data_IF_742801313537
#
_entry.id   IF_742801313537
#
_cell.length_a   1.000
_cell.length_b   1.000
_cell.length_c   1.000
_cell.angle_alpha   90.00
_cell.angle_beta   90.00
_cell.angle_gamma   90.00
#
_symmetry.space_group_name_H-M   'P 1'
#
loop_
_entity.id
_entity.type
_entity.pdbx_description
1 polymer ?
#
# COMPACT_ATOMS: atom_id res chain seq x y z
N UNK A 1 25.43 39.35 -15.57
CA UNK A 1 24.14 39.72 -15.24
C UNK A 1 23.15 38.35 -14.72
N UNK A 2 22.78 38.18 -13.79
CA UNK A 2 21.89 37.31 -12.65
C UNK A 2 20.30 38.30 -12.76
N UNK A 3 19.89 37.03 -13.74
CA UNK A 3 18.08 37.59 -13.63
C UNK A 3 17.88 37.29 -11.90
N UNK A 4 17.67 38.18 -11.34
CA UNK A 4 17.00 37.94 -10.39
C UNK A 4 15.33 37.52 -10.46
N UNK A 5 14.31 36.83 -10.18
CA UNK A 5 13.03 36.85 -10.46
C UNK A 5 12.65 37.89 -9.85
N UNK A 6 11.56 38.39 -10.91
CA UNK A 6 10.94 39.87 -10.30
C UNK A 6 9.72 39.12 -9.39
N UNK A 7 9.88 39.91 -7.93
CA UNK A 7 8.91 39.73 -6.83
C UNK A 7 7.58 39.21 -6.66
N UNK A 8 7.23 39.77 -7.75
CA UNK A 8 5.52 39.10 -7.95
C UNK A 8 5.46 38.16 -8.35
N UNK A 9 6.59 37.20 -8.72
CA UNK A 9 6.37 35.78 -9.68
C UNK A 9 6.57 34.77 -8.21
N UNK A 10 7.00 35.85 -7.21
CA UNK A 10 7.21 34.52 -5.76
C UNK A 10 5.88 34.03 -4.82
N UNK A 11 4.90 34.51 -5.03
CA UNK A 11 3.90 35.01 -3.90
C UNK A 11 2.90 33.91 -4.38
N UNK A 12 3.01 33.21 -5.62
CA UNK A 12 1.86 32.70 -5.94
C UNK A 12 1.66 30.98 -5.84
N UNK A 13 2.92 30.30 -5.00
CA UNK A 13 2.66 29.19 -4.75
C UNK A 13 2.12 29.34 -3.22
N UNK A 14 2.19 29.94 -2.17
CA UNK A 14 2.41 29.85 -0.78
C UNK A 14 0.84 29.72 -0.40
N UNK A 15 -0.27 29.51 -1.47
CA UNK A 15 -1.16 29.10 -1.58
C UNK A 15 -0.95 27.15 -1.85
N UNK A 16 -0.38 26.49 -2.18
CA UNK A 16 -0.38 25.36 -2.31
C UNK A 16 0.34 24.74 -0.65
N UNK A 17 1.80 25.40 -0.80
CA UNK A 17 2.46 25.03 0.29
C UNK A 17 1.90 24.99 1.57
N UNK A 18 2.66 23.66 2.26
CA UNK A 18 1.75 23.24 4.03
C UNK A 18 2.65 23.98 4.43
N UNK A 19 2.08 24.73 5.91
CA UNK A 19 2.87 25.89 6.84
C UNK A 19 3.41 24.60 7.65
N UNK A 20 4.55 25.70 8.55
CA UNK A 20 4.94 24.86 9.55
C UNK A 20 4.17 23.93 10.67
N UNK A 21 3.17 24.63 11.23
CA UNK A 21 1.99 23.79 11.95
C UNK A 21 1.26 22.53 10.83
N UNK A 22 0.97 23.06 9.88
CA UNK A 22 0.22 21.67 9.43
C UNK A 22 0.90 20.47 9.23
N UNK A 23 2.06 21.12 9.01
CA UNK A 23 3.58 19.65 9.09
C UNK A 23 3.65 18.83 10.08
N UNK A 24 3.74 19.86 11.23
CA UNK A 24 3.83 19.60 12.69
C UNK A 24 2.54 18.33 13.23
N UNK A 25 1.42 19.19 12.63
CA UNK A 25 0.20 18.28 13.17
C UNK A 25 -0.01 16.79 12.14
N UNK A 26 0.16 16.95 10.84
CA UNK A 26 0.21 15.84 10.06
C UNK A 26 1.13 14.72 10.62
N UNK A 27 2.24 15.38 10.95
CA UNK A 27 3.25 13.84 11.47
C UNK A 27 2.81 13.49 12.61
N UNK A 28 2.00 14.30 13.53
CA UNK A 28 1.50 14.27 15.23
C UNK A 28 0.42 12.82 14.85
N UNK A 29 -0.30 13.52 13.89
CA UNK A 29 -1.54 12.67 13.44
C UNK A 29 -1.09 11.01 12.73
N UNK A 30 -0.23 11.54 11.81
CA UNK A 30 0.68 10.24 10.90
C UNK A 30 0.89 8.78 11.85
N UNK A 31 2.11 9.16 13.00
CA UNK A 31 2.61 9.05 13.77
C UNK A 31 1.70 8.11 14.87
N UNK A 32 0.34 8.74 15.45
CA UNK A 32 -0.32 8.02 15.81
C UNK A 32 -1.25 6.93 15.28
N UNK A 33 -1.59 7.15 14.27
CA UNK A 33 -2.35 5.94 13.23
C UNK A 33 -1.39 5.18 13.03
N UNK A 34 -0.07 5.05 13.05
CA UNK A 34 0.89 4.25 12.43
C UNK A 34 0.77 2.90 13.87
N UNK A 35 0.88 4.18 14.93
CA UNK A 35 1.70 3.30 16.18
C UNK A 35 0.36 2.56 16.44
N UNK A 36 -1.18 2.79 16.16
CA UNK A 36 -2.52 1.84 16.51
C UNK A 36 -2.40 0.96 15.49
N UNK A 37 -1.92 1.44 14.05
CA UNK A 37 -1.67 0.19 13.41
C UNK A 37 -0.98 -1.15 13.51
N UNK A 38 0.33 -0.66 14.16
CA UNK A 38 1.33 -1.65 14.63
C UNK A 38 0.65 -2.19 15.91
N UNK A 39 0.40 -1.69 16.82
CA UNK A 39 -0.37 -2.44 17.85
C UNK A 39 -1.37 -3.44 17.61
N UNK A 40 -2.61 -2.90 16.92
CA UNK A 40 -4.02 -4.04 16.12
C UNK A 40 -3.10 -4.89 15.30
N UNK A 41 -2.21 -5.00 14.66
CA UNK A 41 -1.40 -6.00 13.57
C UNK A 41 -0.90 -7.00 14.69
N UNK A 42 -0.38 -6.81 15.63
CA UNK A 42 1.07 -7.30 16.08
C UNK A 42 -0.05 -8.62 17.20
N UNK A 43 -1.42 -7.58 18.17
CA UNK A 43 -2.32 -8.56 18.45
C UNK A 43 -2.76 -9.39 17.39
N UNK A 44 -3.37 -8.99 16.41
CA UNK A 44 -4.35 -9.85 15.63
C UNK A 44 -3.17 -11.15 15.14
N UNK A 45 -1.66 -11.01 15.37
CA UNK A 45 -0.97 -11.60 15.06
C UNK A 45 -0.39 -13.07 16.46
N UNK A 46 -1.01 -12.64 17.70
CA UNK A 46 -0.69 -13.47 18.42
C UNK A 46 0.89 -13.73 18.55
N UNK A 47 1.59 -13.22 18.17
CA UNK A 47 2.93 -13.41 18.44
C UNK A 47 3.30 -13.85 19.67
N UNK A 48 3.08 -13.20 20.83
CA UNK A 48 3.16 -13.62 22.15
C UNK A 48 2.76 -14.91 22.33
N UNK A 49 1.23 -15.43 21.81
CA UNK A 49 1.26 -17.09 21.78
C UNK A 49 2.10 -17.57 21.14
N UNK A 50 2.46 -17.75 20.02
CA UNK A 50 3.35 -17.87 18.84
C UNK A 50 4.53 -18.53 19.67
N UNK A 51 5.09 -17.53 20.40
CA UNK A 51 6.59 -17.36 21.48
C UNK A 51 6.24 -18.45 22.50
N UNK A 52 5.26 -18.26 23.12
CA UNK A 52 5.37 -19.33 24.60
C UNK A 52 5.09 -20.77 23.69
N UNK A 53 5.07 -21.10 22.61
CA UNK A 53 4.45 -22.33 21.76
C UNK A 53 5.91 -22.74 21.84
N UNK A 54 6.55 -21.30 21.32
CA UNK A 54 7.84 -21.98 21.00
C UNK A 54 9.27 -22.40 21.84
N UNK A 55 8.86 -21.24 23.15
CA UNK A 55 9.69 -22.25 24.15
C UNK A 55 9.19 -23.27 25.09
N UNK A 56 8.18 -23.45 24.59
CA UNK A 56 7.69 -25.02 25.38
C UNK A 56 8.36 -26.29 24.81
N UNK A 57 8.46 -25.66 23.80
CA UNK A 57 9.01 -27.08 22.42
C UNK A 57 10.56 -26.82 22.35
N UNK A 58 11.19 -25.68 22.98
CA UNK A 58 12.84 -25.79 23.31
C UNK A 58 12.46 -26.51 24.44
N UNK A 59 12.04 -26.62 25.51
CA UNK A 59 11.96 -26.73 26.91
C UNK A 59 11.47 -28.32 26.87
N UNK A 60 10.93 -29.04 25.75
CA UNK A 60 10.68 -30.52 25.81
C UNK A 60 10.86 -31.45 24.63
N UNK A 61 12.24 -30.67 23.83
CA UNK A 61 12.84 -31.01 22.65
C UNK A 61 13.65 -32.21 22.56
N UNK A 62 13.85 -33.30 22.13
CA UNK A 62 14.96 -34.36 22.03
C UNK A 62 15.73 -34.14 20.83
N UNK A 63 16.70 -33.68 21.68
CA UNK A 63 18.07 -33.23 21.08
C UNK A 63 18.69 -34.70 20.08
N UNK A 64 18.56 -35.40 20.50
CA UNK A 64 18.94 -36.66 19.51
C UNK A 64 18.05 -36.79 18.15
N UNK A 65 16.85 -37.00 18.26
CA UNK A 65 15.95 -37.13 17.61
C UNK A 65 16.05 -35.54 16.79
N UNK A 66 16.33 -34.36 16.91
CA UNK A 66 16.56 -33.18 16.07
C UNK A 66 17.86 -33.72 15.20
N UNK A 67 19.16 -33.63 15.85
CA UNK A 67 19.85 -34.42 15.13
C UNK A 67 19.79 -35.20 14.00
N UNK A 68 18.87 -36.54 14.45
CA UNK A 68 18.73 -37.54 13.13
C UNK A 68 17.72 -37.32 12.27
N UNK A 69 17.09 -36.02 12.20
CA UNK A 69 16.13 -35.67 11.19
C UNK A 69 16.54 -34.28 10.25
N UNK A 70 17.52 -33.65 11.29
CA UNK A 70 18.22 -32.64 10.74
C UNK A 70 18.57 -32.76 9.49
N UNK A 71 19.47 -33.29 8.72
CA UNK A 71 19.34 -33.81 7.31
C UNK A 71 17.82 -33.53 6.00
N UNK A 72 16.79 -34.19 7.13
CA UNK A 72 15.93 -34.81 5.98
C UNK A 72 15.08 -33.16 6.14
N UNK A 73 14.60 -32.52 7.40
CA UNK A 73 14.14 -31.13 7.52
C UNK A 73 15.44 -29.61 7.01
N UNK A 74 16.02 -30.15 6.41
CA UNK A 74 17.33 -29.12 5.79
C UNK A 74 18.15 -28.46 6.72
N UNK A 75 18.66 -28.93 7.90
CA UNK A 75 19.31 -28.05 8.75
C UNK A 75 20.48 -29.00 8.42
N UNK A 76 21.31 -27.90 8.87
CA UNK A 76 23.19 -28.20 8.68
C UNK A 76 23.49 -28.71 9.77
N UNK A 77 24.37 -29.78 9.82
CA UNK A 77 25.00 -29.79 11.39
C UNK A 77 25.59 -29.60 11.78
N UNK A 78 26.59 -28.54 11.12
CA UNK A 78 27.46 -27.22 11.68
C UNK A 78 26.69 -26.08 11.85
N UNK A 79 25.37 -26.00 11.54
CA UNK A 79 24.19 -24.99 12.32
C UNK A 79 24.13 -25.48 14.10
N UNK A 80 23.93 -26.63 13.90
CA UNK A 80 23.43 -27.02 15.50
C UNK A 80 24.29 -27.40 16.16
N UNK A 81 25.90 -27.62 15.89
CA UNK A 81 27.05 -27.76 16.60
C UNK A 81 27.63 -26.08 17.05
N UNK A 82 27.35 -25.06 16.05
CA UNK A 82 26.83 -23.98 16.54
C UNK A 82 26.38 -23.46 17.83
N UNK A 83 24.66 -24.06 18.32
CA UNK A 83 24.50 -23.81 18.74
C UNK A 83 24.42 -24.64 20.07
N UNK A 84 24.98 -25.76 19.75
CA UNK A 84 25.47 -26.76 21.27
C UNK A 84 26.75 -25.90 21.96
N UNK A 85 27.56 -24.65 21.32
CA UNK A 85 28.73 -24.06 21.58
C UNK A 85 28.48 -23.42 22.56
N UNK A 86 26.96 -22.94 22.55
CA UNK A 86 26.88 -21.96 23.58
C UNK A 86 26.71 -22.23 25.09
N UNK A 87 27.28 -21.79 26.31
CA UNK A 87 26.82 -21.76 27.41
C UNK A 87 25.59 -20.76 27.92
N UNK A 88 24.75 -21.52 28.37
CA UNK A 88 23.89 -22.94 28.34
C UNK A 88 23.70 -22.92 26.46
N UNK A 89 23.19 -24.53 25.64
CA UNK A 89 22.90 -24.87 24.78
C UNK A 89 21.68 -24.15 24.19
N UNK A 90 21.68 -23.73 22.95
CA UNK A 90 20.71 -23.05 22.45
C UNK A 90 19.59 -24.17 22.10
N UNK A 91 18.61 -24.34 22.51
CA UNK A 91 17.92 -24.80 22.31
C UNK A 91 17.36 -25.31 20.69
N UNK A 92 17.25 -26.26 19.69
CA UNK A 92 16.86 -25.91 18.41
C UNK A 92 15.48 -25.75 17.72
N UNK A 93 14.89 -25.83 18.90
CA UNK A 93 13.75 -25.27 18.20
C UNK A 93 13.42 -24.17 18.01
N UNK A 94 14.33 -22.89 18.98
CA UNK A 94 14.50 -21.54 18.81
C UNK A 94 14.76 -21.29 17.48
N UNK A 95 15.58 -21.94 16.56
CA UNK A 95 15.66 -21.60 15.11
C UNK A 95 15.29 -22.49 14.03
N UNK A 96 14.88 -23.69 14.26
CA UNK A 96 14.60 -24.34 13.13
C UNK A 96 13.45 -25.22 13.58
N UNK A 97 12.71 -25.56 12.70
CA UNK A 97 11.47 -26.31 12.53
C UNK A 97 11.60 -27.80 12.16
N UNK A 98 11.07 -28.96 12.20
CA UNK A 98 10.56 -30.07 12.05
C UNK A 98 9.48 -30.33 10.91
N UNK A 99 9.03 -30.56 10.18
CA UNK A 99 7.80 -30.40 9.25
C UNK A 99 6.43 -30.89 10.11
N UNK A 100 6.60 -32.18 11.33
CA UNK A 100 5.67 -32.18 11.85
C UNK A 100 5.28 -31.63 12.35
N UNK A 101 6.07 -30.79 12.90
CA UNK A 101 5.42 -29.46 14.24
C UNK A 101 4.84 -28.44 13.64
N UNK A 102 5.34 -27.95 12.09
CA UNK A 102 4.45 -27.36 10.93
C UNK A 102 3.24 -27.38 10.57
N UNK A 103 2.35 -28.94 10.67
CA UNK A 103 1.43 -29.96 10.16
C UNK A 103 0.68 -30.19 11.83
N UNK A 104 1.11 -30.48 12.64
CA UNK A 104 0.64 -29.98 13.96
C UNK A 104 -0.18 -28.47 14.38
N UNK A 105 0.91 -27.10 14.33
CA UNK A 105 0.32 -26.44 14.43
C UNK A 105 0.89 -25.20 13.45
N UNK A 106 0.19 -25.33 12.13
CA UNK A 106 0.36 -24.46 11.27
C UNK A 106 0.95 -22.82 11.37
N UNK A 107 0.45 -21.95 12.56
CA UNK A 107 0.84 -20.86 12.74
C UNK A 107 2.51 -20.44 12.86
N UNK A 108 3.38 -21.71 13.68
CA UNK A 108 4.39 -21.62 13.56
C UNK A 108 4.90 -21.33 12.20
N UNK A 109 4.91 -21.14 11.11
CA UNK A 109 5.23 -20.64 9.48
C UNK A 109 5.68 -18.97 10.22
N UNK A 110 4.87 -18.54 10.46
CA UNK A 110 5.16 -16.93 10.76
C UNK A 110 6.36 -16.93 11.22
N UNK A 111 6.27 -17.69 13.08
CA UNK A 111 7.68 -17.61 13.62
C UNK A 111 8.92 -18.01 12.91
N UNK A 112 9.22 -19.06 12.20
CA UNK A 112 10.58 -19.31 11.57
C UNK A 112 10.32 -18.47 10.05
N UNK A 113 9.97 -18.38 9.54
CA UNK A 113 10.18 -17.54 8.54
C UNK A 113 10.29 -16.12 8.69
N UNK A 114 10.19 -15.70 10.21
CA UNK A 114 10.56 -14.33 11.16
C UNK A 114 11.87 -14.52 11.23
N UNK A 115 11.84 -15.98 11.86
CA UNK A 115 13.52 -16.01 12.56
C UNK A 115 14.32 -16.49 10.86
N UNK A 116 13.73 -16.87 9.95
CA UNK A 116 15.05 -16.56 8.64
C UNK A 116 14.87 -15.60 7.65
N UNK A 117 14.17 -14.29 8.50
CA UNK A 117 14.06 -13.06 7.93
C UNK A 117 14.05 -12.57 6.10
N UNK A 118 12.87 -13.64 5.81
CA UNK A 118 12.30 -13.57 4.96
C UNK A 118 10.47 -12.99 5.02
N UNK A 119 10.34 -12.77 3.88
CA UNK A 119 9.00 -11.91 3.88
C UNK A 119 8.24 -12.56 3.09
N UNK A 120 6.65 -12.40 3.35
CA UNK A 120 6.01 -13.23 2.89
C UNK A 120 5.94 -13.38 0.87
N UNK A 121 5.81 -12.23 0.46
CA UNK A 121 6.20 -12.01 -0.67
C UNK A 121 7.28 -12.94 -1.39
N UNK A 122 8.28 -12.88 -0.86
CA UNK A 122 9.40 -13.58 -1.25
C UNK A 122 8.74 -15.38 -1.53
N UNK A 123 8.25 -15.54 -0.20
CA UNK A 123 7.48 -16.96 -0.15
C UNK A 123 7.00 -17.01 -0.78
N UNK A 124 6.05 -16.12 -1.48
CA UNK A 124 4.92 -16.72 -2.58
C UNK A 124 5.87 -16.58 -4.04
N UNK A 125 6.88 -15.52 -4.12
CA UNK A 125 7.77 -15.09 -5.62
C UNK A 125 8.56 -17.00 -5.73
N UNK A 126 8.82 -17.83 -4.74
CA UNK A 126 8.87 -19.40 -5.06
C UNK A 126 8.14 -20.11 -4.92
N UNK A 127 6.58 -20.07 -4.94
CA UNK A 127 5.94 -21.31 -5.03
C UNK A 127 5.63 -21.70 -3.95
N UNK A 128 5.68 -21.04 -2.41
CA UNK A 128 5.61 -21.53 -1.31
C UNK A 128 4.86 -20.65 -0.17
N UNK A 129 4.02 -19.96 -1.17
CA UNK A 129 2.51 -19.11 0.16
C UNK A 129 2.19 -20.24 1.41
N UNK A 130 2.57 -18.77 2.01
CA UNK A 130 2.13 -19.52 3.56
C UNK A 130 1.41 -18.72 4.33
N UNK A 131 0.90 -17.42 3.25
CA UNK A 131 -0.47 -16.52 4.29
C UNK A 131 -0.92 -17.17 4.81
N UNK A 132 -1.81 -17.73 4.64
CA UNK A 132 -2.92 -18.57 4.83
C UNK A 132 -2.90 -19.40 6.02
N UNK A 133 -1.47 -20.11 6.28
CA UNK A 133 -0.75 -21.10 7.42
C UNK A 133 -0.35 -20.37 8.21
N UNK A 134 -0.22 -19.12 8.20
CA UNK A 134 0.09 -18.01 9.17
C UNK A 134 -0.73 -18.08 10.02
N UNK A 135 -2.19 -17.98 9.52
CA UNK A 135 -3.52 -17.39 9.96
C UNK A 135 -3.75 -18.11 10.86
N UNK A 136 -3.91 -19.84 10.63
CA UNK A 136 -4.73 -21.06 11.15
C UNK A 136 -4.58 -22.11 9.88
N UNK A 137 -4.66 -22.30 9.18
CA UNK A 137 -5.44 -22.94 7.78
C UNK A 137 -4.22 -24.26 7.80
N UNK A 138 -5.05 -25.84 7.50
CA UNK A 138 -3.90 -26.80 7.62
C UNK A 138 -3.13 -26.97 6.95
N UNK A 139 -2.07 -27.25 6.88
CA UNK A 139 -0.52 -27.46 6.39
C UNK A 139 -0.99 -28.69 5.68
N UNK A 140 -0.69 -29.48 4.69
CA UNK A 140 0.02 -30.63 4.33
C UNK A 140 1.18 -30.74 4.33
N UNK A 141 1.74 -32.19 4.42
CA UNK A 141 3.07 -33.06 5.03
C UNK A 141 3.76 -32.29 3.83
N UNK A 142 3.49 -32.40 2.75
CA UNK A 142 4.74 -32.19 1.50
C UNK A 142 4.96 -30.64 1.67
N UNK A 143 4.19 -29.60 1.45
CA UNK A 143 4.27 -28.36 1.53
C UNK A 143 5.14 -27.88 2.98
N UNK A 144 4.54 -28.69 3.99
CA UNK A 144 5.45 -28.31 5.63
C UNK A 144 7.06 -28.61 5.18
N UNK A 145 7.22 -29.90 4.29
CA UNK A 145 8.76 -30.31 4.18
C UNK A 145 9.27 -29.52 3.50
N UNK A 146 8.59 -28.89 2.23
CA UNK A 146 9.25 -28.30 1.74
C UNK A 146 9.26 -26.40 2.03
N UNK A 147 8.28 -26.04 3.23
CA UNK A 147 8.85 -24.72 3.92
C UNK A 147 9.66 -25.25 5.21
N UNK A 148 9.62 -26.35 5.83
CA UNK A 148 10.61 -26.61 6.76
C UNK A 148 12.19 -26.71 6.04
N UNK A 149 12.28 -27.23 4.70
CA UNK A 149 13.57 -27.42 4.70
C UNK A 149 14.42 -25.70 3.76
N UNK A 150 13.28 -25.11 3.03
CA UNK A 150 13.72 -23.29 2.68
C UNK A 150 13.92 -23.26 4.37
N UNK A 151 13.41 -22.46 4.76
CA UNK A 151 13.37 -21.96 6.29
C UNK A 151 14.27 -22.53 6.85
N UNK A 152 14.64 -23.21 6.90
CA UNK A 152 15.92 -24.41 7.84
C UNK A 152 17.26 -23.97 7.12
N UNK A 153 17.25 -24.69 6.04
CA UNK A 153 18.59 -23.86 4.82
C UNK A 153 19.37 -22.69 5.41
N UNK A 154 18.16 -21.26 5.18
CA UNK A 154 18.70 -19.80 5.48
C UNK A 154 18.82 -19.58 6.65
N UNK A 155 17.98 -20.42 7.88
CA UNK A 155 18.30 -19.96 9.13
C UNK A 155 19.75 -20.68 9.12
N UNK A 156 20.26 -22.01 9.44
CA UNK A 156 21.45 -22.67 9.34
C UNK A 156 22.39 -21.73 8.25
N UNK A 157 22.42 -21.13 7.26
CA UNK A 157 23.26 -20.42 6.93
C UNK A 157 23.77 -18.84 7.58
N UNK A 158 22.36 -18.32 7.82
CA UNK A 158 22.65 -16.94 8.89
C UNK A 158 23.67 -17.86 10.39
N UNK A 159 22.88 -18.79 10.82
CA UNK A 159 23.59 -19.54 12.02
C UNK A 159 25.05 -19.36 12.25
N UNK A 160 25.49 -19.88 10.90
CA UNK A 160 26.72 -20.30 10.39
C UNK A 160 27.47 -19.03 10.40
N UNK A 161 27.52 -18.26 9.73
CA UNK A 161 28.05 -16.74 8.94
C UNK A 161 28.40 -15.70 10.52
N UNK A 162 27.24 -15.91 10.95
CA UNK A 162 27.11 -14.72 12.30
C UNK A 162 27.82 -15.51 13.25
N UNK A 163 27.86 -16.09 13.85
CA UNK A 163 27.76 -16.96 15.09
C UNK A 163 27.34 -15.65 16.26
N UNK A 164 26.56 -15.45 16.25
CA UNK A 164 25.71 -14.42 17.40
C UNK A 164 24.15 -14.84 18.00
N UNK A 165 24.43 -15.95 17.39
CA UNK A 165 22.93 -17.21 18.00
C UNK A 165 22.64 -17.30 19.48
N UNK A 166 22.17 -16.51 20.05
CA UNK A 166 22.20 -16.82 21.59
C UNK A 166 20.52 -17.03 21.66
N UNK A 167 20.69 -17.50 22.98
CA UNK A 167 18.99 -17.39 23.50
C UNK A 167 17.93 -17.06 23.56
N UNK A 168 18.06 -15.59 23.00
CA UNK A 168 17.26 -14.42 22.79
C UNK A 168 17.45 -14.16 21.41
N UNK A 169 18.31 -14.03 20.40
CA UNK A 169 18.28 -13.73 19.35
C UNK A 169 17.05 -13.80 18.46
N UNK A 170 16.61 -14.98 18.35
CA UNK A 170 15.55 -15.26 17.72
C UNK A 170 14.42 -14.05 17.71
N UNK A 171 14.17 -14.06 18.80
CA UNK A 171 12.97 -12.95 19.02
C UNK A 171 13.14 -11.73 18.75
N UNK A 172 14.10 -11.13 18.67
CA UNK A 172 14.77 -10.07 18.33
C UNK A 172 14.59 -10.03 16.73
N UNK A 173 15.07 -11.31 15.82
CA UNK A 173 14.87 -11.22 14.38
C UNK A 173 13.17 -11.27 14.23
N UNK A 174 12.87 -12.38 14.98
CA UNK A 174 10.96 -12.22 14.68
C UNK A 174 10.78 -10.60 14.72
N UNK A 175 10.92 -9.94 15.95
CA UNK A 175 10.12 -8.79 16.11
C UNK A 175 10.80 -7.73 14.96
N UNK A 176 12.10 -7.77 14.92
CA UNK A 176 12.56 -6.81 13.90
C UNK A 176 12.16 -7.27 12.51
N UNK A 177 11.62 -8.58 11.82
CA UNK A 177 11.23 -8.46 10.75
C UNK A 177 9.78 -8.67 10.52
N UNK A 178 8.91 -8.47 11.27
CA UNK A 178 7.32 -8.66 11.51
C UNK A 178 7.54 -6.66 11.38
N UNK A 179 8.72 -5.96 12.26
CA UNK A 179 8.68 -4.91 12.31
C UNK A 179 8.06 -4.09 10.55
N UNK A 180 9.34 -4.81 10.23
CA UNK A 180 9.46 -4.37 8.66
C UNK A 180 8.14 -4.41 7.58
N UNK A 181 7.87 -6.05 7.78
CA UNK A 181 6.42 -5.91 7.60
C UNK A 181 5.55 -5.62 7.76
N UNK A 182 5.48 -4.38 9.22
CA UNK A 182 4.37 -4.03 9.36
C UNK A 182 4.60 -2.32 8.70
N UNK A 183 5.56 -2.01 8.26
CA UNK A 183 5.94 -0.99 7.84
C UNK A 183 6.06 -0.91 6.77
N UNK A 184 5.80 -1.72 5.76
CA UNK A 184 5.88 -2.01 4.37
C UNK A 184 4.34 -1.60 4.10
N UNK A 185 3.43 -2.71 5.04
CA UNK A 185 1.69 -2.34 5.17
C UNK A 185 1.36 -1.33 5.46
N UNK A 186 2.22 -0.81 6.49
CA UNK A 186 1.60 1.51 6.98
C UNK A 186 1.79 2.01 5.57
N UNK A 187 2.66 1.65 4.96
CA UNK A 187 2.44 2.38 3.77
C UNK A 187 1.80 2.28 2.77
N UNK A 188 1.42 1.23 2.62
CA UNK A 188 0.22 0.77 1.78
C UNK A 188 -1.47 1.29 2.29
N UNK A 189 -1.72 1.62 3.73
CA UNK A 189 -2.19 1.94 4.63
C UNK A 189 -2.71 3.33 4.70
N UNK A 190 -1.89 4.27 4.49
CA UNK A 190 -1.35 5.61 4.39
C UNK A 190 -2.20 5.86 3.05
N UNK A 191 -1.35 5.04 2.34
CA UNK A 191 -1.88 5.48 0.81
C UNK A 191 -3.64 5.10 1.12
N UNK A 192 -3.96 4.16 1.24
CA UNK A 192 -5.66 3.62 1.16
C UNK A 192 -6.25 5.04 1.92
N UNK A 193 -5.67 5.20 2.88
CA UNK A 193 -6.29 6.25 4.01
C UNK A 193 -6.60 7.93 3.20
N UNK A 194 -5.91 8.03 2.65
CA UNK A 194 -5.60 9.40 1.96
C UNK A 194 -6.78 9.19 0.66
N UNK A 195 -6.70 7.81 0.05
CA UNK A 195 -8.31 7.39 -0.93
C UNK A 195 -8.98 8.09 -0.16
N UNK A 196 -9.70 7.19 0.85
CA UNK A 196 -10.45 6.95 1.48
C UNK A 196 -10.87 8.54 2.08
N UNK A 197 -9.84 9.40 2.39
CA UNK A 197 -10.25 10.79 2.71
C UNK A 197 -10.66 11.76 1.65
N UNK A 198 -10.58 11.22 0.81
CA UNK A 198 -10.63 12.42 -0.88
C UNK A 198 -11.85 11.51 -1.31
N UNK A 199 -12.22 10.43 -1.28
CA UNK A 199 -13.44 9.77 -2.56
C UNK A 199 -14.16 9.50 -1.80
N UNK A 200 -14.53 9.39 -0.57
CA UNK A 200 -15.83 9.66 0.45
C UNK A 200 -16.43 10.56 0.36
N UNK A 201 -15.53 11.90 0.50
CA UNK A 201 -16.45 13.61 0.43
C UNK A 201 -16.93 13.78 -1.08
N UNK A 202 -16.01 13.23 -2.04
CA UNK A 202 -16.33 13.60 -3.15
C UNK A 202 -17.75 12.58 -3.39
N UNK A 203 -17.99 11.01 -3.40
CA UNK A 203 -19.02 10.58 -3.57
C UNK A 203 -20.58 10.85 -2.64
N UNK A 204 -19.97 11.80 -1.68
CA UNK A 204 -21.18 12.39 -0.87
C UNK A 204 -21.64 13.44 -1.62
N UNK A 205 -20.57 14.14 -2.43
CA UNK A 205 -20.80 15.49 -2.80
C UNK A 205 -21.63 15.42 -4.11
N UNK A 206 -21.35 14.21 -4.46
CA UNK A 206 -22.10 13.84 -6.59
C UNK A 206 -23.30 13.19 -5.73
N UNK A 207 -23.35 12.38 -4.75
CA UNK A 207 -24.61 12.57 -4.52
C UNK A 207 -25.73 13.04 -4.09
N UNK A 208 -25.71 14.17 -3.27
CA UNK A 208 -26.55 15.55 -3.37
C UNK A 208 -26.96 15.88 -4.35
N UNK A 209 -25.76 16.30 -5.54
CA UNK A 209 -25.86 16.98 -6.82
C UNK A 209 -26.39 15.91 -7.52
N UNK A 210 -27.26 14.05 -7.17
CA UNK A 210 -27.72 13.99 -7.74
C UNK A 210 -26.82 13.20 -9.42
N UNK A 211 -25.83 13.32 -9.09
CA UNK A 211 -25.13 12.69 -10.57
C UNK A 211 -24.08 11.58 -10.03
N UNK A 212 -24.60 11.21 -9.14
CA UNK A 212 -23.58 9.41 -8.62
C UNK A 212 -24.93 8.05 -9.43
N UNK A 213 -24.53 7.42 -9.39
CA UNK A 213 -24.88 6.02 -10.28
C UNK A 213 -24.41 4.65 -9.19
N UNK A 214 -23.21 4.87 -9.14
CA UNK A 214 -22.89 3.61 -8.16
C UNK A 214 -21.49 3.81 -8.10
N UNK A 215 -20.99 2.95 -6.87
CA UNK A 215 -19.17 2.88 -7.08
C UNK A 215 -18.90 0.96 -6.83
N UNK A 216 -17.81 1.04 -7.33
CA UNK A 216 -17.24 -0.16 -7.05
C UNK A 216 -16.05 -0.12 -6.04
N UNK A 217 -15.79 -0.95 -5.28
CA UNK A 217 -14.58 -1.40 -4.30
C UNK A 217 -14.23 -2.78 -4.34
N UNK A 218 -12.99 -3.13 -3.60
CA UNK A 218 -13.03 -3.68 -3.40
C UNK A 218 -12.36 -3.95 -1.76
N UNK A 219 -13.01 -5.28 -1.19
CA UNK A 219 -12.58 -5.83 0.43
C UNK A 219 -11.82 -6.15 0.95
N UNK A 220 -10.64 -5.30 1.60
CA UNK A 220 -9.72 -5.97 2.08
C UNK A 220 -9.42 -7.06 3.27
N UNK A 221 -8.88 -7.51 3.46
CA UNK A 221 -8.63 -9.02 4.93
C UNK A 221 -8.47 -7.45 6.12
N UNK A 222 -8.67 -7.91 7.41
CA UNK A 222 -8.31 -7.28 8.73
C UNK A 222 -6.94 -7.36 9.00
N UNK A 223 -5.76 -8.14 8.33
CA UNK A 223 -4.09 -8.50 8.92
C UNK A 223 -4.06 -8.37 7.57
N UNK A 224 -2.61 -6.93 8.12
CA UNK A 224 -2.01 -6.18 7.01
C UNK A 224 -0.21 -6.93 7.36
N UNK A 225 0.35 -7.62 6.58
CA UNK A 225 1.61 -7.80 6.66
C UNK A 225 1.86 -8.05 5.35
N UNK A 226 2.77 -6.74 4.59
CA UNK A 226 3.39 -6.72 3.92
C UNK A 226 1.95 -6.09 2.27
N UNK A 227 2.90 -6.03 1.22
CA UNK A 227 2.55 -5.82 0.30
C UNK A 227 1.31 -6.62 -0.32
N UNK A 228 -0.08 -6.80 -0.20
CA UNK A 228 -0.66 -7.45 -0.88
C UNK A 228 -0.67 -7.79 -2.55
N UNK A 229 -0.68 -8.77 -3.05
CA UNK A 229 -0.39 -8.40 -4.09
C UNK A 229 -1.55 -8.37 -5.25
N UNK A 230 -1.44 -7.31 -6.62
CA UNK A 230 -2.77 -7.39 -7.44
C UNK A 230 -3.36 -8.73 -7.87
N UNK A 231 -3.32 -9.44 -7.37
CA UNK A 231 -3.72 -10.43 -7.58
C UNK A 231 -4.70 -11.05 -6.03
N UNK A 232 -4.67 -10.35 -4.98
CA UNK A 232 -5.55 -10.82 -4.19
C UNK A 232 -6.96 -10.72 -4.52
N UNK A 233 -7.44 -12.04 -4.59
CA UNK A 233 -9.03 -12.69 -5.05
C UNK A 233 -10.02 -11.86 -3.85
N UNK A 234 -9.95 -10.87 -3.26
CA UNK A 234 -10.78 -9.77 -3.16
C UNK A 234 -12.36 -9.50 -3.65
N UNK A 235 -12.82 -10.01 -2.52
CA UNK A 235 -14.16 -9.66 -3.32
C UNK A 235 -14.99 -8.53 -3.97
N UNK A 236 -14.71 -7.74 -5.22
CA UNK A 236 -14.81 -6.71 -5.98
C UNK A 236 -16.72 -6.48 -5.96
N UNK A 237 -17.16 -5.73 -5.37
CA UNK A 237 -18.77 -5.35 -5.08
C UNK A 237 -18.94 -4.13 -5.64
N UNK A 238 -19.95 -4.29 -5.99
CA UNK A 238 -20.75 -2.89 -6.90
C UNK A 238 -21.94 -2.24 -5.67
N UNK A 239 -22.33 -1.05 -5.68
CA UNK A 239 -22.95 -0.61 -5.20
C UNK A 239 -24.33 0.14 -5.87
N UNK A 240 -25.43 0.44 -6.01
CA UNK A 240 -26.27 1.29 -6.35
C UNK A 240 -26.61 2.10 -5.48
N UNK A 241 -26.07 3.64 -5.99
CA UNK A 241 -26.33 4.92 -5.07
C UNK A 241 -27.83 5.65 -5.30
N UNK A 242 -27.74 5.31 -6.17
CA UNK A 242 -28.66 6.10 -6.99
C UNK A 242 -30.70 5.65 -6.50
N UNK A 243 -31.11 7.36 -5.79
CA UNK A 243 -32.31 7.09 -5.16
C UNK A 243 -32.66 6.50 -4.05
N UNK A 244 -30.96 6.51 -2.82
CA UNK A 244 -30.89 6.42 -1.40
C UNK A 244 -31.03 7.83 -0.73
N UNK A 245 -30.96 7.40 0.58
CA UNK A 245 -31.24 9.13 0.67
C UNK A 245 -29.76 8.82 0.98
N UNK A 246 -29.83 10.80 1.48
CA UNK A 246 -27.75 11.05 1.58
C UNK A 246 -27.56 10.53 3.12
N UNK A 247 -28.36 10.19 4.04
CA UNK A 247 -27.80 9.84 5.27
C UNK A 247 -27.60 8.45 5.30
N UNK A 248 -28.20 7.31 4.27
CA UNK A 248 -28.26 5.95 3.63
C UNK A 248 -26.73 5.67 3.31
N UNK A 249 -26.25 6.56 2.34
CA UNK A 249 -25.04 7.02 2.08
C UNK A 249 -24.26 7.31 2.60
N UNK A 250 -24.02 8.09 3.54
CA UNK A 250 -23.09 8.65 4.66
C UNK A 250 -22.75 7.64 5.61
N UNK A 251 -23.98 6.59 5.97
CA UNK A 251 -23.87 5.45 7.00
C UNK A 251 -22.59 4.16 5.83
N UNK A 252 -23.52 4.73 4.87
CA UNK A 252 -23.10 3.39 4.05
C UNK A 252 -21.28 3.48 3.63
N UNK A 253 -21.17 4.49 3.19
CA UNK A 253 -19.24 4.88 3.13
C UNK A 253 -18.49 4.74 4.58
N UNK A 254 -19.31 5.09 5.77
CA UNK A 254 -18.33 4.57 7.15
C UNK A 254 -18.60 3.28 7.71
N UNK A 255 -19.02 2.65 6.75
CA UNK A 255 -19.33 0.58 7.75
C UNK A 255 -18.37 0.52 6.46
N UNK A 256 -18.12 1.07 5.26
CA UNK A 256 -16.93 0.28 4.29
C UNK A 256 -15.43 0.75 4.69
N UNK A 257 -15.38 1.98 5.09
CA UNK A 257 -14.25 2.87 6.14
C UNK A 257 -13.44 1.55 6.64
N UNK A 258 -14.75 1.17 7.93
CA UNK A 258 -14.07 0.29 8.54
C UNK A 258 -13.93 -1.54 8.20
N UNK A 259 -14.10 -1.61 7.22
CA UNK A 259 -14.24 -2.51 6.42
C UNK A 259 -12.66 -2.98 5.65
N UNK A 260 -12.27 -1.46 5.59
CA UNK A 260 -11.03 -1.90 4.88
C UNK A 260 -11.05 -1.80 3.37
N UNK A 261 -12.13 -0.88 2.47
CA UNK A 261 -12.04 -1.29 1.16
C UNK A 261 -11.10 -0.41 0.68
N UNK A 262 -11.18 -0.55 -0.91
CA UNK A 262 -10.05 0.20 -1.80
C UNK A 262 -11.48 0.56 -2.99
N UNK A 263 -11.54 1.42 -2.94
CA UNK A 263 -12.20 2.15 -4.21
C UNK A 263 -11.69 1.85 -5.36
N UNK A 264 -12.60 1.04 -6.63
CA UNK A 264 -11.82 0.98 -7.99
C UNK A 264 -12.64 1.59 -8.61
N UNK A 265 -13.73 2.23 -8.60
CA UNK A 265 -14.49 3.05 -9.88
C UNK A 265 -15.78 3.95 -9.22
N UNK A 266 -16.16 4.97 -9.64
CA UNK A 266 -17.44 5.69 -9.51
C UNK A 266 -17.76 5.97 -10.31
N UNK A 267 -19.22 5.44 -10.55
CA UNK A 267 -19.79 5.25 -11.93
C UNK A 267 -21.21 6.50 -11.54
N UNK A 268 -21.04 7.41 -12.53
CA UNK A 268 -21.56 8.92 -13.07
C UNK A 268 -23.23 8.78 -13.97
N UNK A 269 -24.26 9.42 -13.50
CA UNK A 269 -25.31 9.42 -14.13
C UNK A 269 -25.37 9.69 -15.63
N UNK A 270 -24.23 10.43 -16.18
CA UNK A 270 -24.13 10.93 -17.23
C UNK A 270 -23.52 10.04 -18.30
N UNK A 271 -23.21 8.52 -17.53
CA UNK A 271 -22.09 7.79 -18.15
C UNK A 271 -20.78 7.58 -18.03
N UNK A 272 -20.21 9.08 -17.58
CA UNK A 272 -19.01 9.07 -17.25
C UNK A 272 -18.89 7.77 -15.97
N UNK A 273 -17.32 7.57 -16.07
CA UNK A 273 -16.77 6.15 -14.82
C UNK A 273 -15.30 7.37 -14.42
N UNK A 274 -15.14 7.16 -13.19
CA UNK A 274 -13.94 7.69 -12.14
C UNK A 274 -13.06 6.24 -12.31
N UNK A 275 -12.09 5.50 -12.51
CA UNK A 275 -11.55 4.49 -12.24
C UNK A 275 -10.52 4.91 -11.20
N UNK A 276 -9.99 4.05 -10.43
CA UNK A 276 -9.25 4.62 -9.37
C UNK A 276 -8.12 3.61 -8.96
N UNK A 277 -6.95 3.55 -9.03
CA UNK A 277 -5.66 2.52 -8.82
C UNK A 277 -5.59 1.96 -9.62
N UNK A 278 -6.18 2.13 -10.39
CA UNK A 278 -6.05 1.40 -12.22
C UNK A 278 -5.14 1.18 -13.25
N UNK A 279 -4.09 -0.03 -13.36
CA UNK A 279 -3.10 0.41 -14.77
C UNK A 279 -3.99 -0.44 -15.77
N UNK A 280 -3.55 0.40 -16.81
CA UNK A 280 -3.82 0.79 -17.60
C UNK A 280 -2.98 0.34 -18.97
N UNK A 281 -3.34 -0.16 -20.47
CA UNK A 281 -2.74 -0.18 -21.20
C UNK A 281 -3.54 0.67 -22.56
N UNK A 282 -2.56 2.04 -23.07
CA UNK A 282 -2.97 2.54 -24.63
C UNK A 282 -2.08 1.39 -24.98
N UNK A 283 -2.78 1.51 -26.51
CA UNK A 283 -2.57 0.70 -27.31
C UNK A 283 -1.96 1.45 -28.71
N UNK A 284 -0.89 1.24 -29.54
CA UNK A 284 -0.67 2.12 -30.79
C UNK A 284 -1.42 1.10 -31.92
N UNK A 285 -1.96 1.17 -32.39
CA UNK A 285 -2.83 0.42 -33.67
C UNK A 285 -1.57 0.07 -34.84
N UNK A 286 -0.63 1.15 -35.24
CA UNK A 286 0.18 1.33 -35.78
C UNK A 286 1.48 0.25 -35.97
N UNK A 287 2.26 0.27 -34.67
CA UNK A 287 3.14 -0.22 -34.19
C UNK A 287 2.83 -1.35 -33.17
N UNK A 288 1.60 -1.89 -32.67
CA UNK A 288 1.83 -2.76 -31.97
C UNK A 288 1.79 -2.40 -30.54
N UNK A 289 2.42 -1.75 -30.24
CA UNK A 289 2.73 -1.64 -28.78
C UNK A 289 1.91 -0.74 -28.57
N UNK A 290 2.23 -1.54 -26.54
CA UNK A 290 1.34 -1.35 -25.36
C UNK A 290 2.32 -0.58 -24.33
N UNK A 291 1.62 0.39 -24.27
CA UNK A 291 1.73 1.77 -23.15
C UNK A 291 1.49 1.47 -21.92
N UNK A 292 2.31 1.09 -20.65
CA UNK A 292 1.38 0.92 -19.32
C UNK A 292 1.24 2.24 -18.79
N UNK A 293 0.42 2.72 -18.50
CA UNK A 293 -0.06 3.94 -17.45
C UNK A 293 -0.75 3.33 -16.02
N UNK A 294 -0.90 4.41 -15.47
CA UNK A 294 -1.64 3.80 -13.87
C UNK A 294 -1.38 5.21 -13.27
N UNK A 295 -2.14 6.49 -14.11
CA UNK A 295 -3.11 7.04 -12.62
C UNK A 295 -3.71 6.87 -11.56
N UNK A 296 -3.97 7.46 -10.48
CA UNK A 296 -4.41 7.16 -9.04
C UNK A 296 -5.55 7.24 -8.96
N UNK A 297 -6.23 8.22 -10.12
CA UNK A 297 -7.85 8.77 -10.68
C UNK A 297 -7.37 8.96 -11.92
N UNK A 298 -8.59 8.73 -12.77
CA UNK A 298 -8.70 8.74 -14.24
C UNK A 298 -9.93 8.78 -14.84
N UNK A 299 -10.87 9.89 -15.24
CA UNK A 299 -12.32 10.20 -15.92
C UNK A 299 -12.13 9.31 -17.23
N UNK A 300 -13.02 8.26 -17.23
CA UNK A 300 -13.13 7.77 -18.39
C UNK A 300 -14.46 8.26 -18.90
N UNK A 301 -14.83 8.83 -20.31
CA UNK A 301 -16.13 9.14 -20.98
C UNK A 301 -16.10 7.36 -21.87
N UNK A 302 -17.68 7.65 -22.10
CA UNK A 302 -18.22 6.30 -22.89
C UNK A 302 -17.39 6.50 -24.49
N UNK A 303 -16.53 7.21 -24.99
CA UNK A 303 -15.58 6.86 -26.07
C UNK A 303 -14.35 6.18 -25.94
N UNK A 304 -14.37 5.53 -24.68
CA UNK A 304 -12.96 5.26 -24.45
C UNK A 304 -11.97 6.53 -24.30
N UNK A 305 -12.09 7.44 -24.26
CA UNK A 305 -11.51 8.65 -23.91
C UNK A 305 -11.55 9.00 -22.07
N UNK A 306 -10.04 9.46 -21.79
CA UNK A 306 -9.60 10.27 -20.38
C UNK A 306 -9.33 11.75 -20.69
N UNK A 307 -10.13 12.14 -20.43
CA UNK A 307 -9.64 13.55 -20.26
C UNK A 307 -9.26 14.38 -19.42
N UNK A 308 -9.35 13.58 -18.22
CA UNK A 308 -8.46 13.96 -16.64
C UNK A 308 -8.08 13.01 -16.03
N UNK A 309 -7.20 13.31 -15.45
CA UNK A 309 -6.30 12.50 -14.60
C UNK A 309 -5.28 13.05 -13.52
N UNK A 310 -5.06 12.52 -12.32
CA UNK A 310 -4.43 12.70 -11.26
C UNK A 310 -3.51 11.48 -10.14
N UNK A 311 -2.71 12.46 -10.04
CA UNK A 311 -1.54 11.93 -9.01
C UNK A 311 -2.31 12.27 -7.48
N UNK A 312 -2.35 10.68 -6.51
CA UNK A 312 -2.54 11.26 -4.76
C UNK A 312 -1.48 10.46 -4.20
N UNK A 313 -0.90 11.95 -3.24
CA UNK A 313 0.00 11.33 -2.34
C UNK A 313 -0.34 11.32 -1.00
N UNK A 314 -0.62 10.59 0.00
CA UNK A 314 -1.05 10.49 0.86
C UNK A 314 -0.10 10.54 2.44
N UNK A 315 1.43 10.62 1.86
CA UNK A 315 2.51 10.62 3.02
C UNK A 315 2.69 11.82 3.36
N UNK A 316 2.50 11.31 4.90
CA UNK A 316 2.61 12.84 5.32
C UNK A 316 4.36 13.43 6.79
N UNK A 317 5.14 12.56 5.87
CA UNK A 317 6.45 12.66 5.72
C UNK A 317 6.99 13.85 4.91
N UNK A 318 7.88 14.94 5.85
CA UNK A 318 8.00 16.02 5.24
C UNK A 318 9.49 15.53 3.83
N UNK A 319 9.93 14.85 4.66
CA UNK A 319 11.33 13.90 3.91
C UNK A 319 11.02 13.22 2.72
N UNK A 320 9.73 12.70 2.54
CA UNK A 320 9.33 11.93 1.61
C UNK A 320 8.40 13.17 0.36
N UNK A 321 7.94 14.26 0.92
CA UNK A 321 7.50 14.92 -0.40
C UNK A 321 8.11 15.12 -1.91
N UNK A 322 9.86 15.45 -1.65
CA UNK A 322 10.31 15.53 -2.71
C UNK A 322 10.29 14.14 -3.60
N UNK A 323 10.77 12.78 -3.04
CA UNK A 323 10.00 11.66 -3.70
C UNK A 323 8.22 11.24 -4.30
N UNK A 324 7.48 11.82 -3.43
CA UNK A 324 6.65 11.63 -3.89
C UNK A 324 6.12 12.96 -5.10
N UNK A 325 6.42 13.97 -5.41
CA UNK A 325 6.33 14.58 -6.17
C UNK A 325 7.51 14.38 -7.86
N UNK A 326 8.42 13.91 -7.44
CA UNK A 326 9.28 12.81 -8.70
C UNK A 326 8.54 11.52 -8.80
N UNK A 327 7.90 10.88 -8.22
CA UNK A 327 6.68 9.59 -8.93
C UNK A 327 5.90 10.25 -9.28
N UNK A 328 4.96 11.17 -8.85
CA UNK A 328 4.17 11.62 -9.75
C UNK A 328 4.70 12.26 -10.82
N UNK A 329 6.08 12.94 -11.23
CA UNK A 329 6.32 13.66 -12.50
C UNK A 329 6.39 12.67 -13.51
N UNK A 330 7.21 11.48 -12.86
CA UNK A 330 7.06 10.45 -13.93
C UNK A 330 6.25 9.81 -14.15
N UNK A 331 5.29 9.26 -13.32
CA UNK A 331 4.02 9.25 -14.12
C UNK A 331 2.85 9.67 -14.97
N UNK A 332 3.06 11.60 -14.84
CA UNK A 332 2.76 12.36 -15.82
C UNK A 332 3.42 11.91 -16.87
N UNK A 333 4.65 12.40 -17.09
CA UNK A 333 5.31 11.83 -18.54
C UNK A 333 4.92 10.69 -18.86
N UNK A 334 4.97 9.90 -18.54
CA UNK A 334 4.74 8.10 -18.76
C UNK A 334 3.42 8.60 -19.55
N UNK A 335 2.49 9.63 -18.71
CA UNK A 335 1.09 9.03 -19.62
C UNK A 335 0.60 10.24 -21.03
N UNK A 336 1.78 11.76 -20.37
CA UNK A 336 2.04 12.21 -21.54
C UNK A 336 2.53 11.23 -23.27
N UNK A 337 3.16 10.59 -22.69
CA UNK A 337 4.13 10.07 -23.60
C UNK A 337 3.63 8.89 -24.10
N UNK A 338 2.66 8.39 -23.30
CA UNK A 338 1.58 7.14 -24.13
C UNK A 338 0.77 7.62 -24.82
N UNK A 339 -0.18 9.22 -24.60
CA UNK A 339 -0.88 10.08 -25.54
C UNK A 339 -0.20 10.58 -26.68
N UNK A 340 0.61 10.71 -26.69
CA UNK A 340 1.42 10.85 -27.94
C UNK A 340 2.02 9.74 -28.93
N UNK A 341 2.17 8.78 -28.42
CA UNK A 341 2.89 8.01 -28.84
C UNK A 341 1.49 6.86 -29.45
N UNK A 342 0.31 7.06 -29.00
CA UNK A 342 -1.01 6.36 -29.37
C UNK A 342 -1.94 7.25 -29.99
N UNK A 343 -1.49 8.51 -30.52
CA UNK A 343 -2.49 9.73 -30.94
C UNK A 343 -3.82 9.98 -29.89
N UNK A 344 -3.36 9.66 -28.61
CA UNK A 344 -4.81 9.77 -27.98
C UNK A 344 -4.24 11.68 -27.32
N UNK A 345 -5.74 12.29 -27.03
CA UNK A 345 -5.71 13.24 -26.26
C UNK A 345 -4.87 13.38 -25.13
N UNK A 346 -4.07 14.02 -24.44
CA UNK A 346 -3.73 14.33 -23.42
C UNK A 346 -4.35 14.62 -22.76
N UNK A 347 -4.52 13.38 -21.38
CA UNK A 347 -5.46 13.95 -19.90
C UNK A 347 -5.34 15.95 -19.40
N UNK A 348 -6.34 16.61 -19.11
CA UNK A 348 -5.64 17.70 -17.69
C UNK A 348 -5.35 16.65 -16.80
N UNK A 349 -4.21 16.89 -16.16
CA UNK A 349 -3.11 16.48 -14.90
C UNK A 349 -3.58 17.06 -13.64
N UNK A 350 -3.33 16.26 -12.50
CA UNK A 350 -3.62 17.12 -11.02
C UNK A 350 -3.05 16.18 -10.40
N UNK A 351 -2.59 17.18 -9.30
CA UNK A 351 -1.19 16.40 -8.18
C UNK A 351 -2.64 17.01 -6.91
N UNK A 352 -2.64 16.08 -6.11
CA UNK A 352 -3.13 15.68 -4.77
C UNK A 352 -1.60 15.46 -3.76
N UNK A 353 -1.59 16.26 -2.60
CA UNK A 353 -0.64 15.47 -1.56
C UNK A 353 -1.45 16.07 -0.36
N UNK A 354 -0.80 15.14 0.85
CA UNK A 354 -1.18 15.52 1.83
C UNK A 354 -0.69 16.60 2.87
N UNK A 355 1.11 16.73 2.27
CA UNK A 355 1.93 17.25 2.26
C UNK A 355 2.92 18.50 1.36
N UNK A 356 2.84 19.48 1.07
CA UNK A 356 3.47 19.88 -0.25
C UNK A 356 4.48 21.10 1.11
N UNK A 357 5.83 20.36 0.49
CA UNK A 357 7.08 21.11 1.15
C UNK A 357 7.19 22.47 0.13
N UNK A 358 7.53 23.73 0.42
CA UNK A 358 7.84 25.01 -0.36
C UNK A 358 8.66 24.56 -1.58
N UNK A 359 9.33 23.73 -1.60
CA UNK A 359 10.21 23.29 -3.11
C UNK A 359 8.75 22.92 -4.09
N UNK A 360 8.63 21.54 -3.39
CA UNK A 360 7.56 20.95 -4.10
C UNK A 360 5.99 21.69 -4.29
N UNK A 361 5.94 22.80 -3.68
CA UNK A 361 4.78 23.68 -4.19
C UNK A 361 5.39 24.74 -4.88
N UNK A 362 5.97 25.07 -5.10
CA UNK A 362 7.15 26.01 -6.33
C UNK A 362 7.17 24.99 -7.50
N UNK A 363 7.80 24.41 -7.63
CA UNK A 363 8.04 23.43 -8.83
C UNK A 363 6.08 23.22 -9.31
N UNK A 364 5.33 22.25 -8.33
CA UNK A 364 3.66 22.18 -8.84
C UNK A 364 3.37 23.17 -9.66
N UNK A 365 3.38 24.78 -8.80
CA UNK A 365 2.76 26.12 -8.99
C UNK A 365 3.21 26.44 -10.63
N UNK A 366 4.91 26.17 -10.45
CA UNK A 366 5.36 26.35 -12.39
C UNK A 366 4.88 25.09 -13.43
N UNK A 367 4.71 24.35 -13.05
CA UNK A 367 3.89 22.92 -13.81
C UNK A 367 2.52 23.50 -13.88
N UNK A 368 1.47 24.40 -12.93
CA UNK A 368 0.17 24.79 -13.46
C UNK A 368 0.30 26.12 -14.18
N UNK A 369 1.53 26.95 -13.70
CA UNK A 369 1.47 28.91 -15.07
C UNK A 369 2.09 27.82 -16.61
N UNK A 370 2.81 26.14 -16.68
CA UNK A 370 2.90 26.11 -17.82
C UNK A 370 1.92 25.05 -18.66
N UNK A 371 0.62 25.14 -17.52
CA UNK A 371 -0.32 24.36 -18.36
C UNK A 371 -0.05 23.24 -18.71
N UNK A 372 1.07 22.27 -18.10
CA UNK A 372 1.36 21.23 -17.48
C UNK A 372 0.48 20.00 -16.58
N UNK A 373 0.19 21.00 -15.48
CA UNK A 373 -1.28 20.96 -14.60
C UNK A 373 -2.18 21.61 -14.65
N UNK A 374 -3.09 20.90 -14.14
CA UNK A 374 -4.99 21.65 -14.48
C UNK A 374 -4.89 22.38 -13.02
N UNK A 375 -4.88 21.46 -11.83
CA UNK A 375 -4.57 21.92 -10.07
C UNK A 375 -3.59 21.21 -9.72
N UNK A 376 -3.58 21.68 -8.57
CA UNK A 376 -2.38 21.32 -7.55
C UNK A 376 -3.64 21.78 -6.20
N UNK A 377 -3.31 20.20 -5.41
CA UNK A 377 -4.38 20.51 -4.17
C UNK A 377 -3.69 19.64 -3.00
N UNK A 378 -3.70 20.72 -1.84
CA UNK A 378 -2.88 20.44 -0.48
C UNK A 378 -4.40 19.74 0.56
N UNK A 379 -3.95 18.51 0.76
CA UNK A 379 -5.02 17.93 1.23
C UNK A 379 -5.07 18.40 2.76
N UNK A 380 -4.21 19.00 3.12
CA UNK A 380 -4.06 18.76 4.68
C UNK A 380 -4.89 20.66 4.84
N UNK A 381 -4.58 21.84 3.99
CA UNK A 381 -5.41 22.84 4.31
C UNK A 381 -6.71 22.68 3.68
N UNK A 382 -7.40 21.68 2.33
CA UNK A 382 -8.41 21.33 2.37
C UNK A 382 -9.35 20.93 2.99
N UNK A 383 -9.18 19.68 3.86
CA UNK A 383 -9.11 19.53 5.24
C UNK A 383 -9.91 20.06 6.53
N UNK A 384 -8.95 20.94 6.53
CA UNK A 384 -8.90 22.54 7.88
C UNK A 384 -9.79 23.91 7.78
N UNK A 385 -10.09 23.93 5.75
CA UNK A 385 -10.71 25.10 5.76
C UNK A 385 -12.23 24.48 4.96
N UNK A 386 -13.28 24.61 5.17
CA UNK A 386 -14.42 24.27 4.90
C UNK A 386 -14.69 25.30 3.11
N UNK A 387 -14.48 26.09 2.64
CA UNK A 387 -14.53 27.25 1.89
C UNK A 387 -13.85 26.44 0.26
N UNK A 388 -12.62 25.80 1.01
CA UNK A 388 -11.26 25.13 -0.02
C UNK A 388 -11.84 23.70 0.26
N UNK A 389 -12.65 23.51 0.67
CA UNK A 389 -13.14 21.99 1.02
C UNK A 389 -14.15 21.64 -0.13
N UNK A 390 -15.00 23.20 -0.18
CA UNK A 390 -16.25 22.96 -1.02
C UNK A 390 -15.45 23.16 -2.67
N UNK A 391 -14.72 24.06 -2.77
CA UNK A 391 -14.08 24.36 -4.34
C UNK A 391 -13.50 23.50 -4.65
N UNK A 392 -13.01 22.61 -3.62
CA UNK A 392 -12.20 21.47 -3.72
C UNK A 392 -13.70 20.00 -4.38
N UNK A 393 -14.39 19.77 -3.68
CA UNK A 393 -14.99 19.01 -4.36
C UNK A 393 -16.05 19.71 -5.69
N UNK A 394 -16.40 21.04 -5.70
CA UNK A 394 -16.80 21.55 -6.94
C UNK A 394 -16.38 21.66 -8.13
N UNK A 395 -14.50 21.19 -8.02
CA UNK A 395 -13.48 21.24 -9.20
C UNK A 395 -13.20 19.81 -9.49
N UNK A 396 -13.19 19.23 -8.58
CA UNK A 396 -13.48 17.01 -8.26
C UNK A 396 -14.83 16.86 -9.37
N UNK A 397 -15.99 17.46 -8.89
CA UNK A 397 -16.87 16.97 -10.11
C UNK A 397 -17.22 17.68 -11.77
N UNK A 398 -16.39 18.80 -11.67
CA UNK A 398 -16.28 19.57 -12.80
C UNK A 398 -15.13 18.46 -13.83
N UNK A 399 -14.39 18.06 -13.06
CA UNK A 399 -13.28 17.30 -13.74
C UNK A 399 -14.08 15.61 -14.06
N UNK A 400 -14.67 15.13 -13.32
CA UNK A 400 -15.41 13.79 -13.48
C UNK A 400 -16.45 14.06 -14.58
N UNK A 401 -17.14 15.05 -14.69
CA UNK A 401 -18.34 15.65 -15.80
C UNK A 401 -17.84 15.93 -17.07
N UNK A 402 -16.35 15.91 -17.26
CA UNK A 402 -15.51 16.70 -18.34
C UNK A 402 -15.94 15.26 -19.60
N UNK A 403 -16.80 16.84 -21.01
CA UNK A 403 -16.65 15.70 -22.03
C UNK A 403 -15.80 16.15 -23.34
N UNK A 404 -15.45 15.65 -24.16
CA UNK A 404 -14.96 16.18 -25.69
C UNK A 404 -15.48 16.84 -26.17
N UNK A 405 -15.41 18.26 -26.91
CA UNK A 405 -16.00 18.97 -27.89
C UNK A 405 -15.77 18.19 -29.11
N UNK A 406 -16.44 18.86 -30.18
CA UNK A 406 -16.55 18.27 -31.39
C UNK A 406 -15.31 18.09 -32.18
N UNK A 407 -14.22 19.09 -31.68
CA UNK A 407 -12.19 19.36 -31.97
C UNK A 407 -11.67 18.34 -30.91
N UNK A 408 -12.09 17.43 -30.24
CA UNK A 408 -11.41 16.44 -29.41
C UNK A 408 -10.73 16.75 -27.97
N UNK A 409 -11.46 18.51 -27.31
CA UNK A 409 -10.51 18.80 -26.74
C UNK A 409 -11.99 18.63 -25.44
N UNK A 410 -11.02 18.68 -24.36
CA UNK A 410 -11.59 18.58 -23.28
C UNK A 410 -12.82 19.93 -23.30
N UNK A 411 -13.53 19.94 -22.48
CA UNK A 411 -14.52 20.90 -21.94
C UNK A 411 -15.14 20.88 -20.57
#
# INVERSE_FOLDING_TARGET
MTDQPNASQQDDYTQYASTQEEILQAVRENSVRRGLFFLKNLSALDVDGIVQDIEQLGREYDMELWRERAEEAGISPAALDTLDAHDPPVPYPYYFCLPGDLVREPRLVLYYRNVAMISNKVMNNIGLDTTQHEISMPLGVDKAQSIAQHLNKITSALVMETGLYGQRRHLEMVYVNIGASLDGGWRNEVGRLAYVSVISPIVLHLHRLQKLKSIIFKVKGRIVLEDEDENDNGKIQEVELQGRSEQEVATLLSDLEDQRIVYRQINLTNGNSVLLNRQMYWHNEETKRRYRIGPDLITEIPSDTFPWAAELKGGADPAGSDEHWKTATQAFNRMIDAAEKTHRPIPQLSFMATILVDRVAQEAALWLQQGKLASVHNLTKIANDPAMQQDFLNQMVAFFEMTLDETGNST
#
